data_IF_005324079285
#
_entry.id   IF_005324079285
#
_cell.length_a   1.000
_cell.length_b   1.000
_cell.length_c   1.000
_cell.angle_alpha   90.00
_cell.angle_beta   90.00
_cell.angle_gamma   90.00
#
_symmetry.space_group_name_H-M   'P 1'
#
loop_
_entity.id
_entity.type
_entity.pdbx_description
1 polymer ?
#
# COMPACT_ATOMS: atom_id res chain seq x y z
N UNK A 1 18.64 26.13 -0.47
CA UNK A 1 18.18 24.76 -0.83
C UNK A 1 17.60 24.38 0.93
N UNK A 2 16.61 24.01 1.26
CA UNK A 2 15.73 23.72 2.21
C UNK A 2 16.31 22.20 2.73
N UNK A 3 16.96 21.84 3.18
CA UNK A 3 17.15 19.93 3.66
C UNK A 3 15.57 19.58 3.91
N UNK A 4 14.93 20.16 4.62
CA UNK A 4 12.90 19.68 4.60
C UNK A 4 12.19 19.57 3.27
N UNK A 5 13.03 20.59 2.53
CA UNK A 5 12.04 20.58 0.75
C UNK A 5 13.02 19.33 0.01
N UNK A 6 13.80 19.18 0.31
CA UNK A 6 14.77 17.80 -0.66
C UNK A 6 14.29 16.74 0.25
N UNK A 7 14.52 16.17 1.57
CA UNK A 7 13.38 15.25 2.19
C UNK A 7 12.24 14.78 1.70
N UNK A 8 11.22 15.81 1.75
CA UNK A 8 9.85 15.81 1.14
C UNK A 8 9.23 15.28 -0.51
N UNK A 9 10.88 16.24 -0.99
CA UNK A 9 10.75 15.48 -2.51
C UNK A 9 11.17 14.37 -2.07
N UNK A 10 12.09 13.56 -1.83
CA UNK A 10 12.92 12.37 -1.32
C UNK A 10 11.46 11.25 -1.43
N UNK A 11 10.45 11.51 -0.65
CA UNK A 11 9.03 10.57 -0.52
C UNK A 11 8.63 10.58 -1.83
N UNK A 12 8.26 8.67 -2.17
CA UNK A 12 7.67 8.17 -3.22
C UNK A 12 5.97 9.24 -3.34
N UNK A 13 5.72 9.48 -4.93
CA UNK A 13 4.99 10.14 -5.24
C UNK A 13 3.81 10.26 -3.83
N UNK A 14 2.83 8.78 -4.25
CA UNK A 14 1.36 8.65 -3.38
C UNK A 14 1.65 8.41 -1.80
N UNK A 15 2.81 7.71 -1.39
CA UNK A 15 2.94 8.29 -0.03
C UNK A 15 3.31 9.39 0.44
N UNK A 16 3.47 10.04 -0.55
CA UNK A 16 4.13 11.87 0.18
C UNK A 16 2.54 12.33 0.17
N UNK A 17 1.83 12.25 -0.61
CA UNK A 17 0.65 12.98 -0.65
C UNK A 17 -0.40 12.81 0.31
N UNK A 18 -0.13 11.25 0.46
CA UNK A 18 -1.41 10.60 1.64
C UNK A 18 -0.51 10.97 3.04
N UNK A 19 0.88 10.46 3.13
CA UNK A 19 1.53 11.65 4.46
C UNK A 19 1.09 12.63 4.74
N UNK A 20 1.46 13.73 4.17
CA UNK A 20 0.88 15.03 3.50
C UNK A 20 -0.21 15.58 3.79
N UNK A 21 -1.12 14.78 3.58
CA UNK A 21 -2.62 14.72 3.52
C UNK A 21 -3.46 14.25 5.13
N UNK A 22 -2.60 13.23 5.78
CA UNK A 22 -2.61 12.83 7.13
C UNK A 22 -2.23 13.57 8.17
N UNK A 23 -1.32 14.90 7.86
CA UNK A 23 -0.82 16.28 8.38
C UNK A 23 -1.63 17.18 8.59
N UNK A 24 -1.89 17.44 7.48
CA UNK A 24 -2.78 18.95 7.13
C UNK A 24 -3.92 18.83 7.64
N UNK A 25 -5.12 17.56 7.93
CA UNK A 25 -5.97 17.56 7.98
C UNK A 25 -6.40 17.70 9.41
N UNK A 26 -5.66 16.87 9.97
CA UNK A 26 -5.47 17.07 11.60
C UNK A 26 -5.31 18.76 12.17
N UNK A 27 -4.24 18.80 11.53
CA UNK A 27 -3.46 20.40 11.98
C UNK A 27 -4.68 21.45 11.31
N UNK A 28 -5.55 21.21 10.12
CA UNK A 28 -6.78 22.61 9.91
C UNK A 28 -7.94 22.13 11.46
N UNK A 29 -8.39 20.87 11.61
CA UNK A 29 -8.88 20.46 12.53
C UNK A 29 -8.48 21.18 13.96
N UNK A 30 -7.01 21.02 14.64
CA UNK A 30 -6.82 21.50 15.54
C UNK A 30 -6.47 22.93 15.60
N UNK A 31 -6.29 23.99 14.81
CA UNK A 31 -6.81 25.35 14.56
C UNK A 31 -8.20 25.65 14.51
N UNK A 32 -9.00 24.76 14.68
CA UNK A 32 -10.55 25.37 14.95
C UNK A 32 -11.38 25.76 13.54
N UNK A 33 -10.24 25.81 12.24
CA UNK A 33 -10.87 26.35 10.82
C UNK A 33 -12.46 25.75 10.43
N UNK A 34 -11.98 24.15 10.61
CA UNK A 34 -13.09 23.28 10.31
C UNK A 34 -13.76 22.27 11.66
N UNK A 35 -14.51 22.78 11.89
CA UNK A 35 -15.60 21.92 13.39
C UNK A 35 -15.53 20.43 12.73
N UNK A 36 -14.54 19.43 13.65
CA UNK A 36 -14.01 18.39 14.06
C UNK A 36 -14.96 17.75 13.54
N UNK A 37 -16.78 17.89 13.81
CA UNK A 37 -18.04 16.80 13.69
C UNK A 37 -17.63 16.77 12.05
N UNK A 38 -17.15 17.61 10.97
CA UNK A 38 -17.25 17.20 9.88
C UNK A 38 -16.30 16.52 9.24
N UNK A 39 -15.23 15.98 9.90
CA UNK A 39 -14.38 15.08 9.88
C UNK A 39 -14.19 13.49 10.40
N UNK A 40 -15.23 13.47 11.03
CA UNK A 40 -15.61 12.35 10.88
C UNK A 40 -16.81 11.43 10.27
N UNK A 41 -16.74 10.31 10.22
CA UNK A 41 -17.88 9.31 9.53
C UNK A 41 -19.26 9.24 10.54
N UNK A 42 -20.34 9.67 9.56
CA UNK A 42 -21.60 9.55 10.28
C UNK A 42 -22.21 9.11 9.05
N UNK A 43 -22.12 7.18 9.55
CA UNK A 43 -23.52 6.79 8.01
C UNK A 43 -24.81 7.40 8.13
N UNK A 44 -25.30 7.73 8.44
CA UNK A 44 -26.81 8.36 8.31
C UNK A 44 -26.69 9.68 7.32
N UNK A 45 -25.45 10.79 7.85
CA UNK A 45 -24.78 11.43 7.07
C UNK A 45 -24.38 11.11 5.32
N UNK A 46 -23.88 9.71 5.35
CA UNK A 46 -23.71 9.28 4.30
C UNK A 46 -24.33 8.47 2.90
N UNK A 47 -25.37 7.80 4.12
CA UNK A 47 -26.32 7.64 3.21
C UNK A 47 -27.42 8.36 3.00
N UNK A 48 -27.80 8.70 4.03
CA UNK A 48 -29.35 9.86 4.09
C UNK A 48 -29.47 11.50 3.36
N UNK A 49 -27.84 11.81 3.32
CA UNK A 49 -27.84 13.13 2.88
C UNK A 49 -26.50 13.21 2.26
N UNK A 50 -25.91 11.73 1.34
CA UNK A 50 -25.00 11.85 0.03
C UNK A 50 -23.49 12.69 0.67
N UNK A 51 -23.15 12.89 1.49
CA UNK A 51 -21.75 13.52 1.97
C UNK A 51 -20.71 12.64 1.82
N UNK A 52 -20.67 12.75 0.12
CA UNK A 52 -19.05 11.92 -0.71
C UNK A 52 -17.90 11.80 0.05
N UNK A 53 -17.91 13.46 0.50
CA UNK A 53 -16.40 13.92 1.08
C UNK A 53 -16.33 13.15 2.43
N UNK A 54 -17.06 12.80 3.68
CA UNK A 54 -16.91 12.11 4.75
C UNK A 54 -15.87 11.16 4.65
N UNK A 55 -16.02 10.42 3.89
CA UNK A 55 -14.92 9.16 4.14
C UNK A 55 -13.76 9.35 3.99
N UNK A 56 -13.61 10.32 2.93
CA UNK A 56 -12.60 10.93 2.66
C UNK A 56 -11.70 11.69 3.88
N UNK A 57 -12.23 12.47 4.33
CA UNK A 57 -12.11 13.49 5.33
C UNK A 57 -11.35 12.53 6.67
N UNK A 58 -12.28 11.43 6.79
CA UNK A 58 -12.22 10.25 8.05
C UNK A 58 -11.08 9.21 7.91
N UNK A 59 -10.65 9.44 6.66
CA UNK A 59 -9.45 8.73 6.48
C UNK A 59 -8.06 9.34 6.49
N UNK A 60 -8.58 10.83 6.74
CA UNK A 60 -7.40 12.14 6.43
C UNK A 60 -7.13 12.50 7.93
N UNK A 61 -8.25 12.21 8.67
CA UNK A 61 -8.26 12.98 10.02
C UNK A 61 -7.97 11.77 10.93
N UNK A 62 -7.52 12.67 12.44
CA UNK A 62 -6.96 11.93 13.40
C UNK A 62 -7.28 12.94 14.48
N UNK A 63 -8.06 12.79 15.16
CA UNK A 63 -8.08 13.51 17.03
C UNK A 63 -6.98 13.56 17.51
N UNK A 64 -5.83 15.03 17.24
CA UNK A 64 -4.63 14.66 18.13
C UNK A 64 -4.95 16.17 19.40
N UNK A 65 -5.08 14.81 20.67
CA UNK A 65 -5.22 15.84 21.34
C UNK A 65 -3.98 15.24 22.87
N UNK A 66 -4.30 15.63 24.49
CA UNK A 66 -3.44 15.37 25.38
C UNK A 66 -2.94 14.09 25.37
N UNK A 67 -3.52 12.85 24.70
CA UNK A 67 -3.56 11.72 25.33
C UNK A 67 -3.21 10.93 23.75
N UNK A 68 -3.58 11.47 22.90
CA UNK A 68 -3.75 10.74 21.59
C UNK A 68 -2.20 10.99 20.44
N UNK A 69 -1.98 11.84 21.20
CA UNK A 69 -0.46 12.51 20.09
C UNK A 69 0.55 11.66 20.01
N UNK A 70 0.87 10.90 20.43
CA UNK A 70 1.48 9.82 21.00
C UNK A 70 1.42 8.72 19.97
N UNK A 71 0.10 8.52 20.17
CA UNK A 71 -0.55 7.32 19.05
C UNK A 71 -0.67 7.63 17.75
N UNK A 72 -0.48 8.80 17.66
CA UNK A 72 -0.81 9.55 15.83
C UNK A 72 0.16 9.58 15.43
N UNK A 73 1.80 9.77 16.23
CA UNK A 73 2.84 10.14 15.38
C UNK A 73 3.40 8.72 15.44
N UNK A 74 2.75 8.02 16.16
CA UNK A 74 3.19 6.21 15.77
C UNK A 74 2.70 6.07 14.52
N UNK A 75 1.57 5.89 14.44
CA UNK A 75 0.74 6.05 13.05
C UNK A 75 1.29 6.53 12.21
N UNK A 76 1.46 8.38 11.90
CA UNK A 76 2.29 8.82 10.79
C UNK A 76 3.39 8.10 10.84
N UNK A 77 4.24 7.52 11.48
CA UNK A 77 5.77 6.99 11.58
C UNK A 77 5.21 5.20 10.86
N UNK A 78 4.01 4.60 11.23
CA UNK A 78 4.07 3.38 10.63
C UNK A 78 3.77 3.84 8.63
N UNK A 79 3.00 5.12 8.86
CA UNK A 79 2.37 5.26 7.53
C UNK A 79 3.69 5.67 6.10
N UNK A 80 4.16 6.39 6.96
CA UNK A 80 5.55 6.72 6.38
C UNK A 80 6.69 5.56 5.76
N UNK A 81 6.37 4.64 6.92
CA UNK A 81 7.51 3.65 6.47
C UNK A 81 6.82 2.62 5.75
N UNK A 82 5.73 2.05 6.24
CA UNK A 82 5.54 0.89 5.29
C UNK A 82 4.74 1.05 3.74
N UNK A 83 4.30 2.44 3.71
CA UNK A 83 3.71 3.18 2.51
C UNK A 83 4.67 3.09 1.78
N UNK A 84 5.97 3.49 1.79
CA UNK A 84 7.18 3.88 1.29
C UNK A 84 7.73 2.77 1.02
N UNK A 85 8.10 1.87 1.86
CA UNK A 85 8.15 0.49 1.21
C UNK A 85 7.74 -0.47 0.90
N UNK A 86 6.32 -0.13 0.29
CA UNK A 86 5.54 -0.72 -0.59
C UNK A 86 5.93 -0.18 -2.03
N UNK A 87 5.45 1.23 -1.89
CA UNK A 87 5.62 1.59 -2.72
C UNK A 87 7.12 1.85 -3.95
N UNK A 88 8.12 1.59 -3.54
CA UNK A 88 9.53 1.61 -3.75
C UNK A 88 10.51 0.18 -3.65
N UNK A 89 9.72 -0.66 -3.39
CA UNK A 89 9.83 -2.41 -2.97
C UNK A 89 8.66 -2.92 -4.11
N UNK A 90 7.59 -3.78 -3.65
CA UNK A 90 6.85 -3.97 -4.19
C UNK A 90 5.54 -3.79 -5.39
N UNK A 91 5.81 -2.44 -5.30
CA UNK A 91 5.25 -1.54 -6.26
C UNK A 91 6.43 -0.29 -7.33
N UNK A 92 7.58 -0.85 -7.29
CA UNK A 92 8.58 0.10 -7.93
C UNK A 92 7.91 -0.39 -9.65
N UNK A 93 8.00 1.21 -9.86
CA UNK A 93 7.56 1.58 -11.46
C UNK A 93 6.32 1.35 -11.68
N UNK A 94 5.58 0.45 -10.86
CA UNK A 94 4.00 0.53 -11.20
C UNK A 94 3.19 1.75 -9.96
N UNK A 95 2.98 2.95 -10.21
CA UNK A 95 2.38 3.46 -8.94
C UNK A 95 1.05 3.29 -9.01
N UNK A 96 0.31 2.88 -10.34
CA UNK A 96 -1.04 2.58 -10.98
C UNK A 96 -1.24 1.39 -9.81
N UNK A 97 -0.39 0.53 -10.04
CA UNK A 97 -1.06 -1.00 -8.67
C UNK A 97 -0.98 -0.79 -7.51
N UNK A 98 -0.06 0.79 -6.61
CA UNK A 98 0.00 0.83 -5.76
C UNK A 98 -1.38 1.71 -5.44
N UNK A 99 -1.73 2.70 -6.30
CA UNK A 99 -3.06 3.67 -5.85
C UNK A 99 -4.47 2.93 -5.96
N UNK A 100 -3.93 1.45 -7.02
CA UNK A 100 -5.24 0.33 -6.81
C UNK A 100 -5.15 -0.50 -5.33
N UNK A 101 -4.00 -0.64 -5.49
CA UNK A 101 -4.45 -1.98 -3.47
C UNK A 101 -4.51 -0.26 -2.40
N UNK A 102 -4.23 0.81 -2.47
CA UNK A 102 -4.84 1.65 -1.27
C UNK A 102 -6.06 1.78 -1.73
N UNK A 103 -6.55 2.32 -3.31
CA UNK A 103 -8.42 2.53 -3.58
C UNK A 103 -9.20 1.51 -2.95
N UNK A 104 -8.62 0.07 -3.22
CA UNK A 104 -9.31 -0.96 -2.87
C UNK A 104 -9.20 -1.32 -1.54
N UNK A 105 -8.23 -1.09 -0.29
CA UNK A 105 -8.17 -0.74 0.80
C UNK A 105 -9.42 0.04 1.69
N UNK A 106 -8.86 1.15 0.84
CA UNK A 106 -9.76 2.34 1.25
C UNK A 106 -11.49 1.93 0.80
N UNK A 107 -11.57 1.73 -0.30
CA UNK A 107 -13.32 1.08 -0.04
C UNK A 107 -13.59 -0.09 0.35
N UNK A 108 -12.77 -0.78 0.64
CA UNK A 108 -13.54 -1.75 1.50
C UNK A 108 -13.54 -1.67 3.47
N UNK A 109 -12.72 -0.46 3.68
CA UNK A 109 -12.47 0.07 4.92
C UNK A 109 -13.94 1.09 4.59
N UNK A 110 -14.03 1.80 3.97
CA UNK A 110 -15.67 3.09 4.09
C UNK A 110 -16.61 1.76 4.24
N UNK A 111 -16.57 0.45 3.59
CA UNK A 111 -17.93 -0.03 3.60
C UNK A 111 -17.93 -0.78 5.03
N UNK A 112 -16.83 -1.52 5.49
CA UNK A 112 -16.58 -2.08 6.96
C UNK A 112 -17.07 -0.48 7.92
N UNK A 113 -16.25 0.35 7.88
CA UNK A 113 -16.19 1.61 8.51
C UNK A 113 -18.15 2.06 8.93
N UNK A 114 -18.86 2.41 7.53
CA UNK A 114 -20.21 2.31 7.18
C UNK A 114 -21.32 0.93 7.94
N UNK A 115 -20.48 -0.62 7.78
CA UNK A 115 -21.28 -1.13 8.34
C UNK A 115 -21.32 -1.22 10.20
N UNK A 116 -20.10 -1.02 10.56
CA UNK A 116 -20.21 -0.76 12.19
C UNK A 116 -19.77 0.45 12.67
N UNK A 117 -20.12 1.22 11.95
CA UNK A 117 -20.40 2.64 12.75
C UNK A 117 -19.30 3.58 13.05
N UNK A 118 -17.71 2.68 12.66
CA UNK A 118 -16.61 3.42 12.76
C UNK A 118 -16.42 5.01 12.15
N UNK A 119 -15.87 5.92 12.71
CA UNK A 119 -15.52 7.69 12.82
C UNK A 119 -14.53 7.77 12.51
N UNK A 120 -13.35 6.84 12.08
CA UNK A 120 -11.93 7.30 12.04
C UNK A 120 -11.35 5.92 11.09
N UNK A 121 -10.98 6.61 9.87
CA UNK A 121 -10.70 5.48 9.09
C UNK A 121 -9.17 5.45 8.59
N UNK A 122 -8.54 6.50 9.22
CA UNK A 122 -6.69 6.35 9.41
C UNK A 122 -6.05 5.08 9.72
N UNK A 123 -6.30 4.51 10.83
CA UNK A 123 -5.66 3.34 11.52
C UNK A 123 -6.06 2.23 10.53
N UNK A 124 -7.34 2.30 10.40
CA UNK A 124 -7.73 0.53 9.65
C UNK A 124 -6.72 0.90 8.24
N UNK A 125 -6.59 1.83 7.47
CA UNK A 125 -6.25 1.87 6.35
C UNK A 125 -4.48 1.74 6.59
N UNK A 126 -4.07 2.58 7.48
CA UNK A 126 -2.03 1.96 7.90
C UNK A 126 -2.14 0.81 8.33
N UNK A 127 -3.10 0.26 9.07
CA UNK A 127 -3.03 -0.97 9.29
C UNK A 127 -2.77 -2.19 7.68
N UNK A 128 -3.93 -1.62 7.00
CA UNK A 128 -3.99 -2.14 5.89
C UNK A 128 -2.75 -2.66 5.08
N UNK A 129 -2.27 -1.80 5.12
CA UNK A 129 -0.95 -1.25 4.13
C UNK A 129 0.23 -1.85 4.42
N UNK A 130 -0.31 -1.87 6.10
CA UNK A 130 1.18 -2.45 7.07
C UNK A 130 1.10 -4.01 6.73
N UNK A 131 -0.16 -4.18 6.70
CA UNK A 131 -0.66 -5.81 7.04
C UNK A 131 0.44 -6.10 5.51
N UNK A 132 0.01 -5.80 4.44
CA UNK A 132 -0.09 -6.04 2.86
C UNK A 132 1.66 -6.02 2.74
N UNK A 133 2.57 -5.32 3.12
CA UNK A 133 3.78 -5.20 3.54
C UNK A 133 4.35 -6.31 4.24
N UNK A 134 4.10 -6.70 5.26
CA UNK A 134 4.17 -7.85 6.08
C UNK A 134 4.09 -8.58 5.81
N UNK A 135 2.99 -9.29 4.38
CA UNK A 135 2.74 -10.18 3.97
C UNK A 135 3.53 -10.65 2.65
N UNK A 136 3.95 -9.50 2.06
CA UNK A 136 4.48 -9.50 1.04
C UNK A 136 6.09 -10.15 1.20
N UNK A 137 6.52 -9.93 2.66
CA UNK A 137 8.15 -9.76 3.31
C UNK A 137 7.72 -10.63 4.23
N UNK A 138 7.66 -11.59 4.19
CA UNK A 138 6.96 -12.57 5.02
C UNK A 138 8.23 -12.80 6.23
N UNK A 139 9.15 -13.59 6.27
CA UNK A 139 10.27 -14.07 6.29
C UNK A 139 11.72 -12.87 6.24
N UNK A 140 11.31 -11.40 6.29
CA UNK A 140 12.59 -10.15 6.65
C UNK A 140 12.24 -10.05 8.11
N UNK A 141 13.49 -10.25 8.79
CA UNK A 141 13.38 -10.08 10.14
C UNK A 141 13.31 -8.33 10.35
N UNK A 142 12.11 -7.60 11.01
CA UNK A 142 12.09 -6.48 11.53
C UNK A 142 12.72 -6.12 12.82
N UNK A 143 13.08 -5.21 13.04
CA UNK A 143 13.05 -4.57 14.50
C UNK A 143 12.11 -3.71 14.58
N UNK A 144 11.38 -3.96 16.22
CA UNK A 144 10.17 -3.39 16.24
C UNK A 144 11.08 -2.62 17.91
N UNK A 145 9.72 -2.02 18.74
CA UNK A 145 10.38 -1.10 19.81
C UNK A 145 10.92 -2.10 21.16
N UNK A 146 11.91 -1.32 21.45
CA UNK A 146 13.19 -1.99 22.72
C UNK A 146 14.19 -3.16 22.03
N UNK A 147 14.03 -3.01 20.80
CA UNK A 147 14.99 -4.20 19.91
C UNK A 147 14.82 -5.47 19.36
N UNK A 148 13.29 -5.68 20.41
CA UNK A 148 12.91 -7.24 19.83
C UNK A 148 13.03 -7.23 18.23
N UNK A 149 13.45 -8.10 17.69
CA UNK A 149 13.52 -8.87 16.33
C UNK A 149 12.30 -9.82 16.17
N UNK A 150 11.76 -9.74 15.19
CA UNK A 150 10.90 -10.73 14.93
C UNK A 150 10.77 -11.03 13.57
N UNK A 151 9.67 -12.08 12.79
CA UNK A 151 9.71 -12.08 11.02
C UNK A 151 8.46 -10.98 10.71
N UNK A 152 8.11 -10.28 10.24
CA UNK A 152 7.24 -9.31 9.35
C UNK A 152 6.34 -9.75 9.21
N UNK A 153 5.99 -10.82 9.12
CA UNK A 153 4.27 -11.48 9.62
C UNK A 153 3.53 -11.42 10.59
N UNK A 154 4.98 -11.51 11.62
CA UNK A 154 4.10 -10.83 13.32
C UNK A 154 3.62 -9.90 13.82
N UNK A 155 4.15 -8.91 12.79
CA UNK A 155 4.38 -7.39 12.99
C UNK A 155 3.19 -6.71 13.29
N UNK A 156 2.03 -7.15 12.42
CA UNK A 156 0.73 -6.45 12.75
C UNK A 156 0.08 -6.96 13.97
N UNK A 157 0.30 -7.92 14.12
CA UNK A 157 -0.25 -8.84 15.64
C UNK A 157 0.62 -8.23 16.47
N UNK A 158 2.28 -7.91 16.75
CA UNK A 158 2.78 -7.37 17.73
C UNK A 158 2.39 -6.10 18.22
N UNK A 159 2.04 -5.08 16.91
CA UNK A 159 1.22 -3.80 16.86
C UNK A 159 -0.01 -3.75 17.83
N UNK A 160 -0.81 -4.70 17.43
CA UNK A 160 -2.41 -5.27 17.81
C UNK A 160 -1.81 -5.68 19.45
N UNK A 161 -1.40 -5.73 19.98
CA UNK A 161 -1.38 -6.87 21.46
C UNK A 161 0.04 -5.14 21.96
N UNK A 162 0.31 -4.50 21.16
CA UNK A 162 1.01 -3.28 21.89
C UNK A 162 -0.04 -2.33 22.40
N UNK A 163 -0.97 -1.80 20.93
CA UNK A 163 -1.92 -1.12 21.35
C UNK A 163 -2.73 -1.32 22.40
N UNK A 164 -3.17 -2.71 22.88
CA UNK A 164 -4.37 -3.36 23.55
C UNK A 164 -3.53 -2.75 25.21
N UNK A 165 -2.31 -2.55 24.94
CA UNK A 165 -1.70 -2.41 26.59
C UNK A 165 -1.26 -0.92 26.94
N UNK A 166 -1.51 -0.16 25.80
CA UNK A 166 -1.87 1.39 25.86
C UNK A 166 -3.12 1.83 25.95
N UNK A 167 -4.13 1.08 25.92
CA UNK A 167 -5.57 1.36 26.23
C UNK A 167 -6.02 2.15 24.82
N UNK A 168 -5.25 2.03 23.35
CA UNK A 168 -5.77 1.99 22.44
C UNK A 168 -6.98 1.21 21.88
N UNK A 169 -7.54 1.39 20.62
CA UNK A 169 -8.31 1.07 19.99
C UNK A 169 -7.91 0.02 18.96
N UNK A 170 -8.22 -1.66 19.33
CA UNK A 170 -8.11 -2.95 18.60
C UNK A 170 -8.63 -3.29 17.68
N UNK A 171 -10.05 -2.84 17.56
CA UNK A 171 -10.61 -2.45 16.60
C UNK A 171 -10.29 -2.10 15.45
N UNK A 172 -10.15 -0.58 15.60
CA UNK A 172 -9.60 -0.34 14.17
C UNK A 172 -8.29 -1.10 13.22
N UNK A 173 -7.83 -1.73 14.36
CA UNK A 173 -6.39 -2.51 13.71
C UNK A 173 -6.49 -4.14 12.93
N UNK A 174 -7.88 -4.78 14.03
CA UNK A 174 -8.27 -6.02 13.02
C UNK A 174 -8.86 -5.71 12.22
N UNK A 175 -9.37 -4.10 11.84
CA UNK A 175 -10.24 -4.35 10.50
C UNK A 175 -9.38 -4.06 9.30
N UNK A 176 -8.42 -3.66 9.62
CA UNK A 176 -7.22 -3.12 8.69
C UNK A 176 -6.29 -4.35 8.37
N UNK A 177 -6.41 -5.35 9.17
CA UNK A 177 -5.30 -6.53 8.76
C UNK A 177 -6.54 -7.37 8.19
N UNK A 178 -7.55 -7.53 8.96
CA UNK A 178 -8.69 -7.97 7.74
C UNK A 178 -8.50 -7.24 6.67
N UNK A 179 -8.92 -6.39 5.85
CA UNK A 179 -8.88 -5.74 4.97
C UNK A 179 -7.51 -5.95 3.89
N UNK A 180 -6.61 -6.04 4.44
CA UNK A 180 -5.21 -6.00 4.49
C UNK A 180 -5.34 -7.45 3.66
N UNK A 181 -5.60 -8.45 4.64
CA UNK A 181 -5.83 -9.94 4.35
C UNK A 181 -6.50 -10.06 3.06
N UNK A 182 -7.69 -9.76 3.12
CA UNK A 182 -8.81 -9.48 1.70
C UNK A 182 -7.67 -9.21 0.50
N UNK A 183 -7.27 -8.23 0.58
CA UNK A 183 -6.40 -7.87 -0.53
C UNK A 183 -5.54 -8.59 -1.13
N UNK A 184 -4.49 -9.21 -0.36
CA UNK A 184 -3.68 -10.01 -0.09
C UNK A 184 -4.19 -11.50 -0.66
N UNK A 185 -5.22 -12.52 -0.24
CA UNK A 185 -5.71 -13.13 -0.70
C UNK A 185 -6.26 -13.28 -2.29
N UNK A 186 -7.12 -12.10 -2.38
CA UNK A 186 -7.72 -11.83 -3.62
C UNK A 186 -6.53 -11.28 -4.96
N UNK A 187 -5.30 -11.03 -4.48
CA UNK A 187 -4.57 -10.32 -5.75
C UNK A 187 -3.29 -11.48 -5.44
N UNK A 188 -2.76 -11.83 -4.43
CA UNK A 188 -1.26 -13.03 -4.41
C UNK A 188 -1.97 -14.47 -4.55
N UNK A 189 -2.76 -14.79 -3.23
CA UNK A 189 -3.23 -16.08 -2.93
C UNK A 189 -3.56 -16.96 -3.67
N UNK A 190 -5.06 -16.28 -4.56
CA UNK A 190 -5.93 -16.83 -4.82
C UNK A 190 -5.39 -16.80 -6.22
N UNK A 191 -4.75 -16.41 -7.32
CA UNK A 191 -4.44 -16.43 -8.64
C UNK A 191 -3.02 -18.11 -7.99
N UNK A 192 -2.71 -18.30 -7.50
CA UNK A 192 -1.82 -18.98 -6.97
C UNK A 192 -1.92 -20.32 -7.07
N UNK A 193 -3.10 -20.50 -5.91
CA UNK A 193 -3.69 -21.75 -5.61
C UNK A 193 -4.95 -22.32 -6.78
N UNK A 194 -5.16 -21.68 -7.01
CA UNK A 194 -6.81 -22.08 -7.74
C UNK A 194 -6.60 -21.80 -9.30
N UNK A 195 -5.19 -21.31 -9.73
CA UNK A 195 -5.42 -21.13 -11.63
C UNK A 195 -6.28 -20.28 -11.74
N UNK A 196 -6.93 -19.42 -11.26
CA UNK A 196 -8.30 -18.65 -11.82
C UNK A 196 -7.65 -17.35 -12.39
N UNK A 197 -8.79 -16.76 -13.13
CA UNK A 197 -8.34 -15.13 -13.81
C UNK A 197 -8.27 -14.30 -12.55
N UNK A 198 -7.95 -13.24 -12.70
CA UNK A 198 -6.87 -12.30 -11.70
C UNK A 198 -8.56 -11.58 -11.38
N UNK A 199 -8.91 -12.06 -10.24
CA UNK A 199 -10.10 -11.15 -10.17
C UNK A 199 -9.95 -9.64 -9.87
N UNK A 200 -8.91 -9.54 -9.41
CA UNK A 200 -8.32 -7.82 -9.22
C UNK A 200 -7.38 -7.41 -10.39
N UNK A 201 -7.82 -6.69 -11.24
CA UNK A 201 -6.95 -5.95 -12.50
C UNK A 201 -6.86 -4.34 -12.13
N UNK A 202 -5.64 -3.92 -11.96
CA UNK A 202 -6.00 -2.31 -11.93
C UNK A 202 -6.00 -2.34 -13.37
N UNK A 203 -7.20 -1.00 -13.16
CA UNK A 203 -8.28 -0.58 -13.68
C UNK A 203 -7.16 0.16 -14.85
N UNK A 204 -7.66 0.42 -16.28
CA UNK A 204 -7.11 0.67 -17.20
C UNK A 204 -6.87 2.49 -16.68
N UNK A 205 -7.93 3.29 -16.42
CA UNK A 205 -8.39 4.44 -16.31
C UNK A 205 -6.70 4.88 -15.09
N UNK A 206 -6.23 4.18 -14.20
CA UNK A 206 -5.28 4.05 -13.27
C UNK A 206 -3.51 4.15 -13.99
N UNK A 207 -3.75 3.42 -14.92
CA UNK A 207 -2.61 3.52 -16.11
C UNK A 207 -2.37 4.56 -16.93
N UNK A 208 -3.51 5.30 -17.44
CA UNK A 208 -3.67 6.70 -18.06
C UNK A 208 -3.04 8.08 -16.67
N UNK A 209 -3.58 7.86 -15.77
CA UNK A 209 -3.24 8.89 -14.77
C UNK A 209 -1.57 8.65 -14.56
N UNK A 210 -1.33 7.56 -13.98
CA UNK A 210 -0.39 6.87 -13.28
C UNK A 210 0.65 6.25 -14.43
N UNK A 211 1.16 6.57 -15.13
CA UNK A 211 1.67 5.51 -16.32
C UNK A 211 2.91 4.50 -15.45
N UNK A 212 3.15 3.69 -15.82
CA UNK A 212 3.56 2.67 -15.74
C UNK A 212 5.38 3.38 -16.04
N UNK A 213 5.87 3.72 -15.20
CA UNK A 213 7.40 4.36 -15.24
C UNK A 213 8.30 2.91 -15.53
N UNK A 214 7.96 2.30 -16.95
CA UNK A 214 8.86 1.26 -17.48
C UNK A 214 10.08 1.45 -17.18
N UNK A 215 11.66 1.06 -16.75
CA UNK A 215 12.36 0.85 -15.68
C UNK A 215 13.13 2.26 -16.47
N UNK A 216 13.90 3.13 -15.84
CA UNK A 216 14.50 3.99 -16.47
C UNK A 216 15.94 3.46 -16.61
N UNK A 217 16.13 3.42 -18.03
CA UNK A 217 17.49 3.43 -18.75
C UNK A 217 17.73 1.67 -18.65
N UNK A 218 16.95 0.45 -19.46
CA UNK A 218 17.63 -0.39 -20.16
C UNK A 218 18.61 0.21 -20.93
N UNK A 219 19.74 0.11 -20.73
CA UNK A 219 21.11 0.36 -21.47
C UNK A 219 20.43 -0.50 -23.23
N UNK A 220 21.38 0.24 -23.75
CA UNK A 220 20.91 -0.42 -25.08
C UNK A 220 21.00 -2.01 -25.18
N UNK A 221 20.34 -3.09 -25.45
CA UNK A 221 20.44 -4.26 -25.24
C UNK A 221 20.24 -5.60 -24.30
N UNK A 222 20.10 -4.83 -23.00
CA UNK A 222 19.17 -5.38 -21.80
C UNK A 222 17.82 -5.95 -21.88
N UNK A 223 17.68 -6.99 -22.05
CA UNK A 223 16.30 -7.72 -22.02
C UNK A 223 15.26 -7.42 -21.25
N UNK A 224 14.00 -7.15 -20.65
CA UNK A 224 13.47 -6.82 -19.59
C UNK A 224 13.43 -8.03 -18.37
N UNK A 225 13.09 -7.96 -17.10
CA UNK A 225 13.20 -8.68 -16.23
C UNK A 225 12.34 -9.91 -16.20
N UNK A 226 11.00 -9.72 -17.13
CA UNK A 226 9.98 -10.85 -17.53
C UNK A 226 10.73 -11.74 -18.74
N UNK A 227 11.29 -11.22 -19.40
CA UNK A 227 11.95 -12.12 -20.41
C UNK A 227 13.07 -12.83 -19.90
N UNK A 228 13.37 -12.97 -18.71
CA UNK A 228 14.58 -13.15 -18.20
C UNK A 228 14.58 -14.48 -17.58
N UNK A 229 13.47 -14.35 -16.79
CA UNK A 229 12.62 -15.74 -16.33
C UNK A 229 12.23 -16.42 -17.26
N UNK A 230 11.59 -16.00 -18.53
CA UNK A 230 11.14 -16.98 -19.79
C UNK A 230 12.31 -17.49 -20.30
N UNK A 231 13.70 -16.82 -20.23
CA UNK A 231 14.75 -17.19 -21.16
C UNK A 231 15.80 -18.12 -20.13
N UNK A 232 15.48 -18.27 -18.54
CA UNK A 232 16.09 -19.22 -17.76
C UNK A 232 15.47 -20.86 -17.54
N UNK A 233 13.84 -20.65 -17.84
CA UNK A 233 13.22 -21.92 -18.43
C UNK A 233 13.17 -22.25 -19.67
N UNK A 234 13.99 -21.89 -20.84
CA UNK A 234 14.52 -22.45 -22.08
C UNK A 234 15.95 -22.85 -22.05
N UNK A 235 16.70 -22.55 -21.26
CA UNK A 235 17.64 -23.34 -21.05
C UNK A 235 17.74 -25.19 -20.53
N UNK A 236 16.35 -25.57 -21.08
CA UNK A 236 16.45 -26.95 -21.08
C UNK A 236 15.38 -27.71 -22.27
N UNK A 237 16.21 -27.59 -23.10
CA UNK A 237 15.86 -27.94 -24.44
C UNK A 237 16.09 -27.71 -25.99
N UNK A 238 16.82 -28.68 -26.65
CA UNK A 238 16.57 -28.67 -28.26
C UNK A 238 17.31 -27.50 -29.20
N UNK A 239 18.87 -28.00 -29.37
CA UNK A 239 19.62 -27.17 -30.38
C UNK A 239 19.30 -27.92 -31.57
N UNK A 240 18.13 -27.27 -32.17
CA UNK A 240 18.04 -27.85 -33.72
C UNK A 240 18.87 -26.63 -34.51
N UNK A 241 19.75 -27.22 -35.45
CA UNK A 241 20.34 -27.00 -36.14
C UNK A 241 20.24 -26.47 -37.24
N UNK A 242 19.38 -25.13 -37.57
CA UNK A 242 19.22 -25.33 -38.85
C UNK A 242 19.77 -23.87 -40.01
N UNK A 243 20.49 -24.42 -41.07
CA UNK A 243 20.95 -23.72 -42.16
C UNK A 243 22.45 -23.78 -42.08
N UNK A 244 23.04 -25.00 -42.87
CA UNK A 244 24.00 -24.38 -43.35
C UNK A 244 24.06 -24.66 -44.86
N UNK A 245 24.67 -23.39 -45.37
CA UNK A 245 24.32 -23.22 -47.18
C UNK A 245 25.45 -23.58 -47.59
N UNK A 246 25.89 -24.41 -48.67
CA UNK A 246 26.86 -24.64 -49.23
C UNK A 246 27.11 -23.99 -50.52
N UNK A 247 28.14 -23.97 -50.87
CA UNK A 247 28.55 -23.05 -52.01
C UNK A 247 29.18 -23.98 -53.00
N UNK A 248 28.27 -23.83 -54.20
CA UNK A 248 28.96 -24.33 -55.53
C UNK A 248 29.84 -23.57 -56.42
N UNK A 249 30.99 -24.22 -56.23
CA UNK A 249 32.38 -23.59 -57.29
C UNK A 249 33.48 -23.23 -56.77
N UNK A 250 33.73 -24.83 -56.95
CA UNK A 250 35.18 -24.64 -56.91
C UNK A 250 35.69 -26.05 -57.52
N UNK A 251 36.39 -25.99 -58.74
CA UNK A 251 36.35 -27.08 -59.76
C UNK A 251 37.24 -26.68 -60.75
#
# INVERSE_FOLDING_TARGET
MSDLGDWFRSIPLITRYWFAGSIAVPLIGKLGLISPVYFFLWPDAFINRFQIWRPITATFFFPVGPGTGFLYLVNLYFLYQYSSRLETGAFDGRPADYMFMLLFNWICIVITGLAMDMQLLMIPLIMSVLYVWAQLNRDMIVSFWFGTRFKACYLPWVILGFNYIIGGSVINELIGNLVGHLYFFLMFKYPMDLGGRNFLSTPQFLYRWLPNRRGGVSGFGVPPASMRRAAEDQQGGGRHNWGQGFRLGDQ
#
